data_IF_959256760872
#
_entry.id   IF_959256760872
#
_cell.length_a   1.000
_cell.length_b   1.000
_cell.length_c   1.000
_cell.angle_alpha   90.00
_cell.angle_beta   90.00
_cell.angle_gamma   90.00
#
_symmetry.space_group_name_H-M   'P 1'
#
loop_
_entity.id
_entity.type
_entity.pdbx_description
1 polymer ?
#
# COMPACT_ATOMS: atom_id res chain seq x y z
N UNK A 1 -40.65 38.21 -58.76
CA UNK A 1 -39.51 38.45 -57.76
C UNK A 1 -39.34 37.53 -56.66
N UNK A 2 -37.83 36.58 -57.07
CA UNK A 2 -37.76 35.09 -56.24
C UNK A 2 -36.54 35.55 -55.02
N UNK A 3 -36.60 35.64 -54.04
CA UNK A 3 -35.92 35.68 -52.85
C UNK A 3 -35.25 34.34 -52.62
N UNK A 4 -33.93 34.40 -52.43
CA UNK A 4 -32.77 33.07 -52.27
C UNK A 4 -32.80 33.03 -50.30
N UNK A 5 -33.52 31.74 -50.22
CA UNK A 5 -33.41 31.74 -48.47
C UNK A 5 -31.81 31.45 -48.42
N UNK A 6 -31.12 31.93 -47.37
CA UNK A 6 -29.73 30.82 -47.32
C UNK A 6 -30.00 30.50 -46.02
N UNK A 7 -29.67 29.11 -46.23
CA UNK A 7 -29.42 28.44 -45.47
C UNK A 7 -28.05 28.71 -44.54
N UNK A 8 -28.43 29.20 -43.01
CA UNK A 8 -27.23 28.76 -42.22
C UNK A 8 -26.71 27.71 -41.81
N UNK A 9 -25.83 27.07 -42.20
CA UNK A 9 -25.27 25.64 -41.60
C UNK A 9 -24.66 26.39 -40.01
N UNK A 10 -25.52 25.98 -39.18
CA UNK A 10 -24.48 25.93 -37.29
C UNK A 10 -23.58 24.78 -37.37
N UNK A 11 -22.64 25.29 -37.31
CA UNK A 11 -21.27 24.06 -37.16
C UNK A 11 -21.63 24.11 -35.66
N UNK A 12 -21.94 22.80 -34.66
CA UNK A 12 -21.84 22.47 -33.69
C UNK A 12 -20.20 21.91 -33.34
N UNK A 13 -19.64 22.75 -32.60
CA UNK A 13 -18.23 22.41 -32.13
C UNK A 13 -18.26 21.35 -30.66
N UNK A 14 -17.98 20.05 -30.87
CA UNK A 14 -18.67 19.40 -29.85
C UNK A 14 -17.09 19.49 -28.81
N UNK A 15 -16.90 19.85 -28.05
CA UNK A 15 -16.05 20.05 -27.31
C UNK A 15 -15.42 18.71 -26.44
N UNK A 16 -15.16 17.52 -26.98
CA UNK A 16 -14.68 16.40 -26.57
C UNK A 16 -13.82 17.10 -25.11
N UNK A 17 -14.79 17.33 -23.76
CA UNK A 17 -13.99 17.60 -22.72
C UNK A 17 -13.22 15.55 -22.76
N UNK A 18 -12.05 15.67 -22.55
CA UNK A 18 -11.27 14.68 -22.00
C UNK A 18 -11.06 14.61 -20.22
N UNK A 19 -12.39 13.46 -19.94
CA UNK A 19 -12.16 13.44 -18.36
C UNK A 19 -10.55 12.98 -18.37
N UNK A 20 -9.59 14.41 -17.91
CA UNK A 20 -8.33 14.00 -17.65
C UNK A 20 -8.67 13.50 -15.81
N UNK A 21 -8.04 12.52 -15.14
CA UNK A 21 -8.31 12.21 -13.84
C UNK A 21 -7.81 13.17 -13.02
N UNK A 22 -8.80 13.80 -12.44
CA UNK A 22 -8.59 14.76 -11.51
C UNK A 22 -7.77 14.46 -10.31
N UNK A 23 -7.10 15.24 -10.05
CA UNK A 23 -5.93 15.29 -8.92
C UNK A 23 -7.02 14.96 -7.82
N UNK A 24 -6.57 14.39 -6.40
CA UNK A 24 -7.33 13.94 -5.21
C UNK A 24 -6.53 14.21 -3.88
N UNK A 25 -6.97 14.77 -3.39
CA UNK A 25 -6.77 15.21 -1.87
C UNK A 25 -7.41 14.06 -0.89
N UNK A 26 -7.54 13.13 -0.09
CA UNK A 26 -8.23 12.02 0.70
C UNK A 26 -7.60 12.17 2.15
N UNK A 27 -8.69 12.83 3.33
CA UNK A 27 -7.95 13.13 4.14
C UNK A 27 -8.95 11.97 5.24
N UNK A 28 -7.85 11.10 6.05
CA UNK A 28 -8.26 9.98 7.17
C UNK A 28 -8.35 10.29 8.32
N UNK A 29 -9.41 9.76 9.06
CA UNK A 29 -8.84 9.54 10.88
C UNK A 29 -8.25 7.96 11.02
N UNK A 30 -6.84 8.30 11.70
CA UNK A 30 -6.24 7.49 12.29
C UNK A 30 -6.73 7.08 13.53
N UNK A 31 -7.35 5.51 13.91
CA UNK A 31 -7.36 5.34 15.14
C UNK A 31 -6.77 4.37 15.69
N UNK A 32 -6.43 4.12 17.33
CA UNK A 32 -5.68 2.91 17.59
C UNK A 32 -6.11 2.63 19.03
N UNK A 33 -6.23 1.49 19.40
CA UNK A 33 -7.09 0.99 20.90
C UNK A 33 -5.75 2.17 21.79
N UNK A 34 -5.01 2.33 21.64
CA UNK A 34 -4.22 3.21 23.01
C UNK A 34 -3.54 4.38 21.57
N UNK A 35 -4.09 5.36 22.37
CA UNK A 35 -3.44 6.75 21.96
C UNK A 35 -4.70 7.54 21.58
N UNK A 36 -4.58 8.98 21.40
CA UNK A 36 -5.47 10.13 20.54
C UNK A 36 -5.13 9.69 18.72
N UNK A 37 -6.88 9.96 18.93
CA UNK A 37 -6.56 9.71 16.80
C UNK A 37 -5.56 10.74 16.24
N UNK A 38 -5.81 10.05 14.99
CA UNK A 38 -4.55 10.92 14.35
C UNK A 38 -5.30 11.35 12.94
N UNK A 39 -4.72 12.38 12.15
CA UNK A 39 -5.03 12.30 10.92
C UNK A 39 -4.22 12.08 9.78
N UNK A 40 -4.74 11.02 8.81
CA UNK A 40 -3.69 11.04 7.64
C UNK A 40 -4.19 11.38 6.28
N UNK A 41 -3.55 12.30 5.56
CA UNK A 41 -3.35 12.61 4.20
C UNK A 41 -2.98 11.92 2.95
N UNK A 42 -3.59 11.92 2.20
CA UNK A 42 -3.12 11.30 0.46
C UNK A 42 -3.37 12.56 -0.29
N UNK A 43 -2.45 12.71 -0.95
CA UNK A 43 -2.29 13.65 -2.34
C UNK A 43 -1.88 12.85 -3.24
N UNK A 44 -3.30 12.46 -4.44
CA UNK A 44 -2.58 11.80 -6.02
C UNK A 44 -2.74 12.78 -6.84
N UNK A 45 -1.97 12.52 -7.84
CA UNK A 45 -1.56 13.22 -9.53
C UNK A 45 -1.46 12.42 -10.16
N UNK A 46 -1.50 12.37 -11.59
CA UNK A 46 -1.02 11.48 -12.31
C UNK A 46 0.37 10.69 -12.13
N UNK A 47 1.35 11.49 -11.54
CA UNK A 47 3.02 11.43 -11.32
C UNK A 47 3.40 10.96 -9.93
N UNK A 48 2.41 11.32 -9.47
CA UNK A 48 3.10 11.33 -7.64
C UNK A 48 1.79 11.15 -6.77
N UNK A 49 2.48 10.82 -5.69
CA UNK A 49 1.68 10.47 -4.51
C UNK A 49 2.81 11.06 -3.64
N UNK A 50 1.44 11.25 -2.13
CA UNK A 50 2.05 12.09 -1.17
C UNK A 50 1.21 11.15 -0.17
N UNK A 51 1.99 10.68 1.18
CA UNK A 51 1.25 9.67 2.16
C UNK A 51 1.77 10.70 3.55
N UNK A 52 0.77 11.42 3.60
CA UNK A 52 1.54 11.99 5.32
C UNK A 52 0.36 10.96 6.21
N UNK A 53 1.66 10.16 6.69
CA UNK A 53 0.52 9.24 8.22
C UNK A 53 1.09 10.15 9.37
N UNK A 54 -0.68 10.25 9.83
CA UNK A 54 -0.35 10.91 11.41
C UNK A 54 0.61 10.33 12.80
N UNK A 55 1.70 9.76 12.35
CA UNK A 55 2.63 9.62 13.07
C UNK A 55 4.18 10.35 13.27
N UNK A 56 3.60 11.12 12.30
CA UNK A 56 5.13 12.29 11.97
C UNK A 56 5.99 11.54 11.37
N UNK A 57 5.66 10.66 10.16
CA UNK A 57 6.26 10.18 9.21
C UNK A 57 5.47 10.72 7.54
N UNK A 58 6.05 11.05 6.54
CA UNK A 58 5.59 10.62 5.14
C UNK A 58 6.07 10.43 3.97
N UNK A 59 5.48 10.09 2.97
CA UNK A 59 6.25 9.09 1.98
C UNK A 59 5.50 10.17 0.94
N UNK A 60 6.70 10.35 -0.19
CA UNK A 60 6.55 11.02 -1.34
C UNK A 60 6.42 9.88 -2.67
N UNK A 61 5.79 9.43 -3.26
CA UNK A 61 6.88 8.73 -4.48
C UNK A 61 6.39 9.45 -5.85
N UNK A 62 7.54 9.44 -7.01
CA UNK A 62 7.41 9.27 -7.81
C UNK A 62 6.89 8.44 -8.95
N UNK A 63 5.93 8.41 -9.42
CA UNK A 63 5.59 7.27 -10.48
C UNK A 63 6.16 7.12 -11.55
N UNK A 64 6.84 8.27 -12.33
CA UNK A 64 7.50 7.99 -13.05
C UNK A 64 9.15 7.10 -13.42
N UNK A 65 9.14 7.88 -11.94
CA UNK A 65 10.64 7.37 -11.92
C UNK A 65 10.77 5.91 -11.18
N UNK A 66 10.15 5.99 -10.11
CA UNK A 66 9.80 5.02 -9.18
C UNK A 66 10.54 5.19 -7.59
N UNK A 67 11.22 6.59 -7.70
CA UNK A 67 11.41 6.83 -6.36
C UNK A 67 10.50 7.30 -5.44
N UNK A 68 10.60 6.86 -3.92
CA UNK A 68 10.12 6.96 -2.86
C UNK A 68 11.24 7.69 -1.77
N UNK A 69 10.36 8.84 -1.80
CA UNK A 69 11.23 10.14 -0.55
C UNK A 69 10.76 9.94 0.82
N UNK A 70 11.61 9.49 1.76
CA UNK A 70 10.54 8.98 2.95
C UNK A 70 11.31 10.49 4.00
N UNK A 71 10.23 11.05 4.83
CA UNK A 71 10.29 11.91 5.75
C UNK A 71 9.98 11.71 7.03
N UNK A 72 11.08 11.89 7.61
CA UNK A 72 10.85 11.89 9.23
C UNK A 72 10.65 12.78 10.20
N UNK A 73 10.06 13.80 10.17
CA UNK A 73 9.83 14.86 10.97
C UNK A 73 10.10 15.25 12.15
N UNK A 74 10.25 13.79 13.27
CA UNK A 74 10.96 14.18 14.33
C UNK A 74 12.39 14.22 14.48
N UNK A 75 12.95 13.51 13.55
CA UNK A 75 14.25 13.73 13.37
C UNK A 75 14.64 14.92 12.38
N UNK A 76 13.85 15.31 12.16
CA UNK A 76 14.75 16.36 10.74
C UNK A 76 14.78 16.14 9.24
N UNK A 77 14.84 14.76 9.16
CA UNK A 77 15.99 14.16 8.12
C UNK A 77 14.73 13.84 6.80
N UNK A 78 15.26 13.52 5.76
CA UNK A 78 14.82 12.31 4.94
C UNK A 78 15.74 11.70 4.28
N UNK A 79 14.93 10.70 3.31
CA UNK A 79 15.82 10.08 2.51
C UNK A 79 15.34 9.13 1.01
N UNK A 80 15.76 9.19 0.17
CA UNK A 80 15.56 8.84 -1.08
C UNK A 80 15.67 6.99 -1.00
N UNK A 81 15.05 6.31 -1.74
CA UNK A 81 14.83 4.91 -2.32
C UNK A 81 14.74 4.79 -3.42
N UNK A 82 15.26 4.71 -4.11
CA UNK A 82 15.35 4.90 -5.90
C UNK A 82 14.89 3.38 -6.46
N UNK A 83 14.62 3.10 -7.62
CA UNK A 83 14.54 1.58 -7.87
C UNK A 83 15.69 0.93 -7.87
N UNK A 84 17.03 1.38 -8.02
CA UNK A 84 18.41 0.95 -8.28
C UNK A 84 18.77 0.81 -6.80
N UNK A 85 18.39 1.52 -5.91
CA UNK A 85 18.49 0.82 -4.44
C UNK A 85 17.41 -0.85 -4.12
N UNK A 86 16.24 -0.49 -4.24
CA UNK A 86 15.08 -1.67 -4.31
C UNK A 86 16.12 -2.89 -4.84
N UNK A 87 16.81 -2.48 -6.37
CA UNK A 87 16.81 -4.17 -7.15
C UNK A 87 18.19 -4.06 -6.13
N UNK A 88 19.21 -3.81 -5.30
CA UNK A 88 20.11 -3.96 -4.88
C UNK A 88 19.56 -4.49 -3.66
N UNK A 89 18.82 -4.22 -2.72
CA UNK A 89 18.03 -4.89 -1.88
C UNK A 89 17.84 -6.09 -2.10
N UNK A 90 16.89 -6.75 -3.15
CA UNK A 90 16.56 -7.67 -3.84
C UNK A 90 17.74 -8.65 -3.93
N UNK A 91 18.53 -8.07 -4.74
CA UNK A 91 20.10 -9.05 -5.30
C UNK A 91 20.57 -9.99 -3.63
N UNK A 92 20.62 -8.40 -2.56
CA UNK A 92 21.46 -8.77 -1.30
C UNK A 92 20.57 -10.03 -0.51
N UNK A 93 19.30 -9.81 -0.52
CA UNK A 93 18.31 -10.68 0.07
C UNK A 93 17.99 -11.89 -0.54
N UNK A 94 18.02 -12.12 -1.66
CA UNK A 94 18.70 -13.06 -2.82
C UNK A 94 19.89 -13.84 -2.40
N UNK A 95 20.68 -13.04 -2.12
CA UNK A 95 22.26 -13.59 -1.64
C UNK A 95 22.41 -14.06 -0.59
N UNK A 96 21.31 -13.32 0.98
CA UNK A 96 21.53 -13.98 1.78
C UNK A 96 21.08 -15.33 2.43
N UNK A 97 19.53 -15.45 1.80
CA UNK A 97 18.70 -16.58 1.71
C UNK A 97 19.59 -18.03 0.78
N UNK A 98 20.27 -17.40 0.23
CA UNK A 98 21.38 -18.56 -0.36
C UNK A 98 22.73 -18.95 -0.07
N UNK A 99 22.90 -18.37 0.98
CA UNK A 99 23.82 -18.45 1.61
C UNK A 99 24.25 -19.31 2.51
N UNK A 100 25.56 -20.18 2.59
CA UNK A 100 25.91 -20.97 3.47
C UNK A 100 25.43 -21.69 4.96
N UNK A 101 25.39 -20.27 5.44
CA UNK A 101 24.88 -20.20 6.80
C UNK A 101 23.41 -20.63 7.05
N UNK A 102 22.41 -20.03 5.94
CA UNK A 102 20.89 -19.75 5.52
C UNK A 102 21.03 -21.35 5.28
N UNK A 103 21.01 -22.00 4.48
CA UNK A 103 21.16 -23.29 4.25
C UNK A 103 21.31 -24.59 5.47
N UNK A 104 22.58 -24.04 5.94
CA UNK A 104 22.70 -24.81 7.31
C UNK A 104 21.98 -24.80 8.18
N UNK A 105 21.31 -23.69 8.27
CA UNK A 105 19.93 -23.33 9.70
C UNK A 105 18.86 -23.62 8.80
N UNK A 106 18.60 -24.13 7.49
CA UNK A 106 17.27 -24.67 7.24
C UNK A 106 17.85 -26.41 7.47
N UNK A 107 18.84 -26.86 6.86
CA UNK A 107 19.22 -28.16 7.55
C UNK A 107 18.92 -28.53 9.09
N UNK A 108 19.30 -27.72 9.54
CA UNK A 108 19.43 -28.18 11.10
C UNK A 108 17.92 -28.08 11.23
N UNK A 109 16.94 -27.18 11.16
CA UNK A 109 15.69 -27.55 11.24
C UNK A 109 14.78 -28.83 10.53
N UNK A 110 15.25 -28.87 9.63
CA UNK A 110 14.86 -30.21 8.56
C UNK A 110 14.90 -31.37 9.90
N UNK A 111 16.20 -31.40 10.21
CA UNK A 111 16.97 -32.61 11.34
C UNK A 111 16.49 -32.50 13.03
N UNK A 112 15.66 -31.80 13.44
CA UNK A 112 14.80 -31.20 14.81
C UNK A 112 13.71 -32.80 14.83
N UNK A 113 14.16 -32.97 15.87
CA UNK A 113 12.52 -33.75 16.49
C UNK A 113 11.69 -33.42 16.34
N UNK A 114 10.29 -34.20 15.68
CA UNK A 114 9.19 -33.83 14.97
C UNK A 114 8.46 -33.52 15.97
N UNK A 115 8.38 -33.26 16.94
CA UNK A 115 7.53 -32.84 17.91
C UNK A 115 7.69 -31.58 17.96
N UNK A 116 9.69 -30.51 18.30
CA UNK A 116 9.85 -29.51 18.05
C UNK A 116 9.58 -28.88 16.91
N UNK A 117 9.39 -29.90 15.82
CA UNK A 117 9.49 -29.42 14.15
C UNK A 117 7.55 -29.27 14.40
N UNK A 118 6.63 -30.06 14.68
CA UNK A 118 5.05 -29.38 15.18
C UNK A 118 5.24 -28.09 15.79
N UNK A 119 5.69 -28.00 17.20
CA UNK A 119 5.79 -26.72 17.99
C UNK A 119 6.27 -25.90 16.94
N UNK A 120 7.08 -25.66 16.51
CA UNK A 120 7.65 -24.70 15.36
C UNK A 120 6.89 -24.26 14.80
N UNK A 121 6.53 -25.46 13.63
CA UNK A 121 5.31 -25.26 12.62
C UNK A 121 4.25 -24.58 13.46
N UNK A 122 3.78 -25.21 14.29
CA UNK A 122 2.54 -24.15 15.32
C UNK A 122 2.76 -23.09 15.65
N UNK A 123 4.23 -22.94 16.24
CA UNK A 123 3.92 -21.18 16.65
C UNK A 123 4.42 -20.84 15.32
N UNK A 124 5.25 -20.84 14.31
CA UNK A 124 5.29 -20.50 12.91
C UNK A 124 3.63 -20.85 12.07
N UNK A 125 2.86 -21.94 12.48
CA UNK A 125 2.28 -22.83 11.35
C UNK A 125 0.77 -21.25 11.44
N UNK A 126 0.58 -20.69 12.51
CA UNK A 126 -0.20 -19.78 13.02
C UNK A 126 -0.21 -18.54 12.56
N UNK A 127 1.19 -18.42 11.51
CA UNK A 127 0.98 -17.92 10.34
C UNK A 127 0.95 -18.16 8.88
N UNK A 128 1.18 -19.73 8.89
CA UNK A 128 1.27 -20.09 7.25
C UNK A 128 -0.27 -20.93 7.29
N UNK A 129 -1.58 -20.77 8.50
CA UNK A 129 -2.78 -20.73 8.06
C UNK A 129 -3.51 -20.11 7.38
N UNK A 130 -4.42 -19.97 6.54
CA UNK A 130 -4.96 -20.22 5.87
C UNK A 130 -5.65 -18.80 5.74
N UNK A 131 -5.04 -17.99 4.03
CA UNK A 131 -5.74 -16.77 4.31
C UNK A 131 -6.97 -17.06 3.62
N UNK A 132 -7.89 -16.16 4.31
CA UNK A 132 -9.48 -16.24 3.89
C UNK A 132 -9.75 -14.55 2.99
N UNK A 133 -10.52 -14.56 2.31
CA UNK A 133 -10.92 -12.94 1.69
C UNK A 133 -12.12 -13.17 1.40
N UNK A 134 -13.55 -12.43 2.08
CA UNK A 134 -14.65 -12.92 1.95
C UNK A 134 -15.20 -11.17 1.52
N UNK A 135 -16.02 -11.24 0.34
CA UNK A 135 -16.94 -10.75 0.04
C UNK A 135 -17.96 -10.58 1.39
N UNK A 136 -18.60 -9.51 2.27
CA UNK A 136 -19.76 -9.89 3.58
C UNK A 136 -21.03 -9.79 2.58
N UNK A 137 -21.03 -8.95 1.48
CA UNK A 137 -23.02 -8.75 0.66
C UNK A 137 -22.85 -7.17 1.27
N UNK A 138 -22.57 -6.96 2.03
CA UNK A 138 -22.71 -5.60 2.72
C UNK A 138 -22.06 -4.00 2.31
N UNK A 139 -22.92 -3.21 2.11
CA UNK A 139 -22.66 -1.59 1.50
C UNK A 139 -22.86 -0.50 3.01
N UNK A 140 -21.61 0.23 2.70
CA UNK A 140 -22.04 1.49 3.48
C UNK A 140 -21.67 2.50 2.57
N UNK A 141 -21.62 3.49 2.84
CA UNK A 141 -21.49 5.14 2.53
C UNK A 141 -20.52 5.55 3.20
N UNK A 142 -19.53 6.36 2.97
CA UNK A 142 -18.59 6.63 3.68
C UNK A 142 -17.90 8.01 3.00
N UNK A 143 -17.77 9.22 3.12
CA UNK A 143 -17.22 10.12 2.40
C UNK A 143 -17.62 10.58 1.26
N UNK A 144 -19.12 10.15 1.40
CA UNK A 144 -20.13 10.73 0.37
C UNK A 144 -20.10 9.34 -0.95
N UNK A 145 -19.43 8.42 -0.44
CA UNK A 145 -18.94 7.21 -1.59
C UNK A 145 -19.97 6.16 -0.86
N UNK A 146 -20.58 5.14 -2.00
CA UNK A 146 -20.61 4.01 -1.85
C UNK A 146 -19.60 2.79 -1.93
N UNK A 147 -19.48 2.01 -1.12
CA UNK A 147 -18.50 0.94 -0.83
C UNK A 147 -18.90 -0.29 -0.20
N UNK A 148 -18.09 -1.65 -0.86
CA UNK A 148 -18.58 -2.63 -0.52
C UNK A 148 -17.47 -2.88 0.22
N UNK A 149 -18.51 -4.23 1.36
CA UNK A 149 -17.60 -4.49 2.63
C UNK A 149 -16.55 -6.10 2.52
N UNK A 150 -15.36 -5.99 2.98
CA UNK A 150 -14.45 -7.55 2.57
C UNK A 150 -13.83 -7.52 4.40
N UNK A 151 -13.79 -8.64 4.52
CA UNK A 151 -12.79 -9.08 5.33
C UNK A 151 -11.59 -10.33 4.83
N UNK A 152 -10.89 -9.95 5.34
CA UNK A 152 -9.28 -10.74 5.10
C UNK A 152 -9.39 -11.09 6.37
N UNK A 153 -8.50 -11.99 6.34
CA UNK A 153 -8.07 -13.25 7.76
C UNK A 153 -6.71 -13.88 6.77
N UNK A 154 -5.75 -13.78 8.48
CA UNK A 154 -4.62 -14.35 8.60
C UNK A 154 -4.73 -15.55 9.14
N UNK A 155 -5.20 -16.64 9.27
CA UNK A 155 -5.09 -17.56 10.64
C UNK A 155 -6.26 -16.79 12.17
N UNK A 156 -5.49 -16.95 13.03
CA UNK A 156 -6.03 -16.49 14.29
C UNK A 156 -5.22 -14.95 14.47
N UNK A 157 -3.84 -14.44 13.67
CA UNK A 157 -3.30 -13.90 13.86
C UNK A 157 -3.39 -12.00 13.58
N UNK A 158 -3.85 -12.02 12.48
CA UNK A 158 -4.69 -10.82 11.66
C UNK A 158 -6.09 -11.11 10.88
N UNK A 159 -7.43 -9.97 11.51
CA UNK A 159 -8.04 -9.67 10.97
C UNK A 159 -8.41 -8.28 10.25
N UNK A 160 -8.88 -8.40 9.20
CA UNK A 160 -8.86 -7.19 8.26
C UNK A 160 -10.21 -7.17 7.79
N UNK A 161 -10.95 -5.81 8.16
CA UNK A 161 -12.16 -5.04 7.89
C UNK A 161 -12.06 -4.45 6.82
N UNK A 162 -12.36 -4.24 4.99
CA UNK A 162 -11.89 -3.41 4.30
C UNK A 162 -13.31 -2.66 3.51
N UNK A 163 -13.90 -1.31 3.45
CA UNK A 163 -14.89 -0.96 2.69
C UNK A 163 -14.30 0.01 1.61
N UNK A 164 -14.27 -0.88 0.21
CA UNK A 164 -13.70 -0.53 -1.01
C UNK A 164 -14.93 0.03 -1.71
N UNK A 165 -14.48 1.33 -2.49
CA UNK A 165 -14.99 1.98 -3.28
C UNK A 165 -14.70 2.19 -4.77
N UNK A 166 -15.46 1.98 -5.52
CA UNK A 166 -14.98 1.67 -6.97
C UNK A 166 -15.03 3.22 -7.87
N UNK A 167 -15.83 4.48 -6.98
CA UNK A 167 -16.77 5.10 -7.23
C UNK A 167 -15.58 6.63 -7.63
N UNK A 168 -14.32 6.31 -6.99
CA UNK A 168 -12.79 7.17 -6.91
C UNK A 168 -12.77 6.98 -8.24
N UNK A 169 -12.39 8.05 -8.71
CA UNK A 169 -11.41 8.32 -10.22
C UNK A 169 -9.94 8.72 -10.19
N UNK A 170 -9.27 7.45 -9.71
CA UNK A 170 -8.34 7.13 -9.11
C UNK A 170 -7.74 7.37 -10.44
N UNK A 171 -6.36 8.14 -10.87
CA UNK A 171 -5.27 8.62 -11.90
C UNK A 171 -5.17 6.92 -12.09
N UNK A 172 -4.98 6.74 -13.67
CA UNK A 172 -4.46 5.27 -13.55
C UNK A 172 -3.19 4.91 -13.61
N UNK A 173 -2.42 5.79 -13.65
CA UNK A 173 -0.83 5.48 -13.40
C UNK A 173 -0.75 5.30 -11.66
N UNK A 174 -1.67 5.89 -11.02
CA UNK A 174 -1.54 5.92 -9.46
C UNK A 174 -2.15 4.02 -9.25
N UNK A 175 -2.73 3.28 -9.67
CA UNK A 175 -2.99 2.11 -10.05
C UNK A 175 -1.94 1.34 -10.69
N UNK A 176 -2.04 1.79 -11.64
CA UNK A 176 -0.78 0.97 -12.90
C UNK A 176 0.93 1.07 -11.37
N UNK A 177 1.46 2.02 -11.00
CA UNK A 177 2.53 2.03 -10.02
C UNK A 177 2.10 1.19 -8.33
N UNK A 178 1.17 1.02 -8.43
CA UNK A 178 0.39 0.27 -6.82
C UNK A 178 0.69 -1.64 -7.52
N UNK A 179 0.44 -1.56 -8.56
CA UNK A 179 0.38 -2.87 -9.20
C UNK A 179 1.79 -3.44 -9.78
N UNK A 180 2.49 -2.43 -10.04
CA UNK A 180 3.93 -2.40 -9.98
C UNK A 180 4.83 -3.11 -8.83
N UNK A 181 4.46 -2.19 -7.66
CA UNK A 181 5.29 -2.71 -6.25
C UNK A 181 4.63 -3.67 -6.36
N UNK A 182 3.27 -4.13 -6.26
CA UNK A 182 2.68 -5.48 -5.41
C UNK A 182 3.63 -6.42 -6.67
N UNK A 183 4.21 -6.38 -7.64
CA UNK A 183 4.78 -7.15 -8.67
C UNK A 183 5.70 -7.35 -8.60
N UNK A 184 6.46 -6.38 -7.98
CA UNK A 184 8.09 -6.49 -7.18
C UNK A 184 8.21 -6.80 -5.92
N UNK A 185 7.01 -6.89 -5.19
CA UNK A 185 7.27 -7.33 -3.15
C UNK A 185 6.91 -8.84 -3.41
N UNK A 186 6.32 -9.54 -4.80
CA UNK A 186 6.30 -10.82 -5.03
C UNK A 186 7.40 -11.57 -5.52
N UNK A 187 8.56 -11.33 -6.35
CA UNK A 187 9.62 -11.16 -6.14
C UNK A 187 10.77 -11.81 -5.21
N UNK A 188 10.29 -10.82 -4.09
CA UNK A 188 11.20 -10.98 -2.72
C UNK A 188 10.02 -11.63 -2.01
N UNK A 189 8.80 -11.58 -2.04
CA UNK A 189 8.33 -12.93 -0.84
C UNK A 189 8.57 -14.51 -1.44
N UNK A 190 8.13 -14.23 -2.75
CA UNK A 190 8.45 -15.91 -3.17
C UNK A 190 9.65 -16.69 -2.63
N UNK A 191 10.69 -15.39 -2.56
CA UNK A 191 12.23 -16.39 -1.87
C UNK A 191 11.86 -16.64 -0.32
N UNK A 192 10.74 -16.24 0.63
CA UNK A 192 10.92 -16.58 2.02
C UNK A 192 9.96 -17.62 2.20
N UNK A 193 9.88 -18.48 1.37
CA UNK A 193 9.57 -19.95 1.72
C UNK A 193 8.11 -20.11 2.15
N UNK A 194 7.67 -20.85 3.16
CA UNK A 194 6.40 -21.12 3.30
C UNK A 194 5.71 -19.65 4.23
N UNK A 195 6.44 -18.77 4.24
CA UNK A 195 5.69 -17.47 4.45
C UNK A 195 5.63 -16.80 2.69
N UNK A 196 6.31 -16.79 2.20
CA UNK A 196 6.30 -16.44 0.85
C UNK A 196 5.12 -16.72 0.20
N UNK A 197 4.88 -18.16 0.06
CA UNK A 197 2.97 -18.73 -0.28
C UNK A 197 1.83 -17.66 0.31
N UNK A 198 1.77 -17.65 1.55
CA UNK A 198 1.25 -17.05 2.35
C UNK A 198 0.77 -15.93 1.86
N UNK A 199 1.58 -15.47 1.62
CA UNK A 199 1.66 -13.41 0.74
C UNK A 199 1.10 -14.00 -0.97
N UNK A 200 1.47 -14.77 -1.64
CA UNK A 200 1.28 -15.17 -2.72
C UNK A 200 -0.51 -15.68 -2.88
N UNK A 201 -0.63 -16.09 -1.86
CA UNK A 201 -1.99 -16.89 -1.83
C UNK A 201 -2.95 -15.88 -1.33
N UNK A 202 -2.54 -15.03 -0.42
CA UNK A 202 -3.63 -13.14 -0.11
C UNK A 202 -3.27 -12.71 -1.22
N UNK A 203 -2.75 -12.36 -2.41
CA UNK A 203 -2.32 -11.85 -3.42
C UNK A 203 -3.43 -12.64 -4.61
N UNK A 204 -3.60 -13.95 -5.33
CA UNK A 204 -4.07 -14.59 -5.81
C UNK A 204 -5.78 -13.94 -5.20
N UNK A 205 -5.88 -14.44 -4.40
CA UNK A 205 -7.11 -14.25 -3.41
C UNK A 205 -7.78 -12.51 -3.24
N UNK A 206 -6.88 -11.78 -3.27
CA UNK A 206 -7.37 -10.63 -3.18
C UNK A 206 -7.32 -9.21 -4.47
N UNK A 207 -6.98 -10.53 -5.56
CA UNK A 207 -7.26 -9.99 -6.96
C UNK A 207 -8.46 -9.48 -7.38
N UNK A 208 -9.60 -9.85 -6.85
CA UNK A 208 -11.17 -9.45 -6.90
C UNK A 208 -11.39 -8.59 -6.13
N UNK A 209 -10.71 -8.08 -5.14
CA UNK A 209 -10.72 -6.73 -4.25
C UNK A 209 -10.32 -5.37 -4.95
N UNK A 210 -11.71 -5.31 -6.14
CA UNK A 210 -11.26 -3.83 -6.85
C UNK A 210 -11.64 -2.32 -5.90
N UNK A 211 -10.98 -1.28 -6.24
CA UNK A 211 -11.23 -0.31 -5.91
C UNK A 211 -10.37 0.32 -4.14
N UNK A 212 -10.77 1.74 -4.05
CA UNK A 212 -9.96 2.60 -2.95
C UNK A 212 -10.29 1.92 -1.64
N UNK A 213 -9.81 1.56 -0.58
CA UNK A 213 -10.48 1.29 0.65
C UNK A 213 -10.56 2.80 1.68
N UNK A 214 -12.01 2.71 1.49
CA UNK A 214 -12.57 3.82 2.46
C UNK A 214 -12.60 4.23 3.87
N UNK A 215 -12.69 3.09 3.94
CA UNK A 215 -12.09 1.74 5.86
C UNK A 215 -11.53 1.01 5.83
N UNK A 216 -10.75 0.88 6.84
CA UNK A 216 -9.86 -0.34 7.06
C UNK A 216 -9.88 -0.52 8.69
N UNK A 217 -10.29 -1.49 9.08
CA UNK A 217 -9.85 -1.87 10.49
C UNK A 217 -9.05 -3.15 10.35
N UNK A 218 -8.07 -2.77 11.14
CA UNK A 218 -6.75 -4.80 11.46
C UNK A 218 -7.10 -4.69 12.66
N UNK A 219 -7.26 -5.58 13.21
CA UNK A 219 -6.89 -6.41 14.25
C UNK A 219 -5.71 -7.36 14.33
N UNK A 220 -5.01 -7.26 15.03
CA UNK A 220 -3.63 -7.92 15.15
C UNK A 220 -3.48 -8.52 16.42
N UNK A 221 -3.08 -9.98 16.40
CA UNK A 221 -3.27 -10.82 17.88
C UNK A 221 -1.86 -10.82 18.10
N UNK A 222 -0.91 -10.72 18.64
CA UNK A 222 0.68 -11.40 19.03
C UNK A 222 0.87 -11.43 20.83
N UNK A 223 1.35 -12.53 20.92
CA UNK A 223 1.23 -12.81 22.11
C UNK A 223 0.43 -12.60 23.28
N UNK A 224 -0.84 -13.46 22.86
CA UNK A 224 -2.23 -12.98 23.91
C UNK A 224 -2.60 -11.51 23.92
N UNK A 225 -1.57 -10.56 23.12
CA UNK A 225 -2.16 -8.94 23.06
C UNK A 225 -2.78 -8.79 21.61
N UNK A 226 -3.89 -8.26 21.39
CA UNK A 226 -4.35 -7.61 20.48
C UNK A 226 -4.32 -6.10 19.88
N UNK A 227 -4.26 -5.64 19.21
CA UNK A 227 -4.13 -4.09 19.30
C UNK A 227 -4.87 -3.91 17.30
N UNK A 228 -5.85 -3.14 17.51
CA UNK A 228 -6.57 -2.16 16.80
C UNK A 228 -6.14 -1.35 16.36
N UNK A 229 -6.59 -1.27 14.68
CA UNK A 229 -5.79 0.31 14.03
C UNK A 229 -7.28 0.06 12.73
N UNK A 230 -7.83 1.33 13.15
CA UNK A 230 -8.82 1.89 11.93
C UNK A 230 -8.60 2.83 11.38
N UNK A 231 -8.58 3.07 9.95
CA UNK A 231 -8.11 4.03 9.52
C UNK A 231 -9.71 4.14 8.24
N UNK A 232 -10.15 5.51 8.52
CA UNK A 232 -11.36 5.70 7.57
C UNK A 232 -11.37 7.03 6.95
N UNK A 233 -11.82 7.39 5.96
CA UNK A 233 -11.94 8.35 5.05
C UNK A 233 -12.65 9.12 5.30
N UNK A 234 -12.57 10.51 5.94
CA UNK A 234 -13.46 11.49 6.57
C UNK A 234 -13.67 12.58 5.15
N UNK A 235 -12.90 12.71 4.09
CA UNK A 235 -13.10 13.90 3.27
C UNK A 235 -12.56 13.59 1.82
N UNK A 236 -12.77 14.10 0.71
CA UNK A 236 -12.25 13.44 -0.48
C UNK A 236 -12.31 14.90 -1.49
N UNK A 237 -11.66 15.68 -1.61
CA UNK A 237 -11.22 16.64 -2.30
C UNK A 237 -10.64 16.36 -3.63
N UNK A 238 -11.71 16.74 -4.65
CA UNK A 238 -11.16 16.74 -6.51
C UNK A 238 -10.52 17.81 -6.63
N UNK A 239 -9.24 18.45 -7.48
CA UNK A 239 -8.75 19.00 -7.84
C UNK A 239 -7.25 19.50 -7.84
N UNK A 240 -6.66 20.55 -8.02
CA UNK A 240 -5.42 20.67 -8.02
C UNK A 240 -4.49 20.51 -6.46
N UNK A 241 -3.84 19.70 -6.28
CA UNK A 241 -2.56 19.23 -5.60
C UNK A 241 -2.09 20.93 -5.29
N UNK A 242 -1.68 21.60 -4.09
CA UNK A 242 -0.74 22.25 -3.92
C UNK A 242 0.83 21.96 -4.26
N UNK A 243 1.25 22.52 -5.14
CA UNK A 243 2.78 22.57 -5.03
C UNK A 243 3.62 22.10 -4.25
N UNK A 244 3.49 22.48 -2.84
CA UNK A 244 3.99 22.17 -1.93
C UNK A 244 3.93 20.96 -0.95
N UNK A 245 3.00 20.84 -1.56
CA UNK A 245 2.80 19.26 -1.34
C UNK A 245 3.52 18.26 -1.72
N UNK A 246 4.33 18.66 -2.90
CA UNK A 246 5.44 17.61 -3.40
C UNK A 246 6.97 17.93 -2.74
N UNK A 247 7.27 18.90 -1.73
CA UNK A 247 8.31 19.44 -1.60
C UNK A 247 8.94 18.58 0.09
N UNK A 248 10.13 18.64 0.19
CA UNK A 248 10.51 18.23 1.43
C UNK A 248 10.76 19.18 2.44
N UNK A 249 10.29 19.62 3.97
CA UNK A 249 10.27 20.89 4.25
C UNK A 249 11.82 21.44 4.81
N UNK A 250 11.52 22.64 4.15
CA UNK A 250 13.34 23.36 4.61
C UNK A 250 13.83 22.91 5.74
N UNK A 251 15.19 23.13 6.10
CA UNK A 251 15.90 22.90 7.21
C UNK A 251 15.73 21.16 7.41
N UNK A 252 15.39 20.38 6.36
CA UNK A 252 15.46 19.02 6.52
C UNK A 252 16.81 18.63 6.44
N UNK A 253 17.52 17.65 6.84
CA UNK A 253 18.58 16.98 6.30
C UNK A 253 18.65 15.69 5.43
N UNK A 254 18.95 15.45 4.20
CA UNK A 254 18.90 14.58 3.92
C UNK A 254 20.38 13.45 4.07
N UNK A 255 19.80 11.72 4.35
CA UNK A 255 20.84 11.11 4.97
C UNK A 255 20.67 10.15 3.82
N UNK A 256 21.54 8.99 4.25
CA UNK A 256 21.73 8.00 3.51
C UNK A 256 20.54 7.21 3.83
N UNK A 257 20.12 6.07 2.36
CA UNK A 257 19.33 4.73 2.62
C UNK A 257 19.63 4.17 3.72
N UNK A 258 18.75 3.91 5.06
CA UNK A 258 19.29 2.94 6.31
C UNK A 258 18.74 1.54 5.61
N UNK A 259 18.02 1.35 4.44
CA UNK A 259 17.92 -0.01 3.93
C UNK A 259 19.04 -0.56 3.41
N UNK A 260 19.75 0.30 3.09
CA UNK A 260 21.08 -0.12 2.38
C UNK A 260 22.30 -0.52 3.60
N UNK A 261 22.07 0.48 4.43
CA UNK A 261 23.19 0.14 5.68
C UNK A 261 22.62 -0.93 6.38
N UNK A 262 21.20 -1.35 6.65
CA UNK A 262 21.05 -2.25 7.35
C UNK A 262 21.47 -3.89 7.11
N UNK A 263 22.78 -4.34 7.56
CA UNK A 263 23.35 -5.27 6.75
C UNK A 263 22.42 -6.51 6.92
N UNK A 264 22.64 -7.72 6.60
CA UNK A 264 22.38 -9.09 6.05
C UNK A 264 21.51 -9.08 7.91
N UNK A 265 20.25 -9.89 7.84
CA UNK A 265 20.13 -10.17 9.51
C UNK A 265 21.06 -11.13 9.84
N UNK A 266 22.05 -10.92 11.22
CA UNK A 266 22.72 -11.68 11.95
C UNK A 266 24.12 -10.71 12.23
N UNK A 267 24.12 -9.67 12.98
CA UNK A 267 24.75 -8.94 13.57
C UNK A 267 24.18 -8.32 15.00
#
# INVERSE_FOLDING_TARGET
MRVPIRSLAAVALAFAVSAAAEDLTIVAKVSRDSGPASTAISYLTGDRVRLVMGDGNEMISDLKTGDVTMIDHKKRQYFTVTRQDMDQLQARMKQAMNSPEMQRAQEQMKNLPPDVQKKMQAAMGGIASSVTVQKTGTTRKIAGYNCENWTIAFGQISKSEECLTSELPLPEQVWQSYQDFMARMRGMTAAMGPMGRTVTELQEKTKEMKGFPLSKTTTASFMGRSMTTTIEVTDVRKGAVPTSAWQVPTGYAKVDNPLLKAGAPGM
#
